data_IF_503838870121
#
_entry.id   IF_503838870121
#
_cell.length_a   1.000
_cell.length_b   1.000
_cell.length_c   1.000
_cell.angle_alpha   90.00
_cell.angle_beta   90.00
_cell.angle_gamma   90.00
#
_symmetry.space_group_name_H-M   'P 1'
#
loop_
_entity.id
_entity.type
_entity.pdbx_description
1 polymer ?
#
# COMPACT_ATOMS: atom_id res chain seq x y z
N UNK A 1 5.83 1.62 -22.44
CA UNK A 1 6.49 3.18 -22.19
C UNK A 1 7.77 2.26 -22.13
N UNK A 2 8.54 1.63 -21.61
CA UNK A 2 9.81 1.27 -21.87
C UNK A 2 10.26 0.51 -23.04
N UNK A 3 9.55 -0.24 -23.88
CA UNK A 3 9.78 -0.77 -25.02
C UNK A 3 9.42 0.55 -25.80
N UNK A 4 8.97 1.37 -25.83
CA UNK A 4 9.40 2.91 -26.96
C UNK A 4 10.41 3.20 -26.82
N UNK A 5 10.91 3.72 -25.43
CA UNK A 5 12.48 3.92 -25.10
C UNK A 5 13.22 2.97 -25.60
N UNK A 6 13.12 2.08 -26.14
CA UNK A 6 14.27 1.15 -26.59
C UNK A 6 15.04 0.21 -25.61
N UNK A 7 14.93 0.83 -24.14
CA UNK A 7 15.37 -0.36 -23.23
C UNK A 7 15.18 -1.52 -23.03
N UNK A 8 16.18 -2.37 -23.50
CA UNK A 8 16.24 -3.58 -23.47
C UNK A 8 16.16 -5.08 -21.91
N UNK A 9 17.01 -4.11 -21.24
CA UNK A 9 17.15 -4.60 -19.58
C UNK A 9 15.98 -4.13 -19.10
N UNK A 10 15.20 -4.95 -18.16
CA UNK A 10 14.83 -4.37 -16.74
C UNK A 10 15.69 -3.60 -16.20
N UNK A 11 15.12 -2.52 -16.10
CA UNK A 11 15.30 -1.24 -15.05
C UNK A 11 15.07 -1.77 -13.48
N UNK A 12 15.74 -2.19 -12.75
CA UNK A 12 15.43 -3.25 -11.56
C UNK A 12 15.99 -2.57 -10.80
N UNK A 13 16.97 -1.32 -10.70
CA UNK A 13 17.58 -0.46 -10.09
C UNK A 13 16.91 0.98 -9.82
N UNK A 14 16.17 1.29 -11.36
CA UNK A 14 15.32 2.97 -11.48
C UNK A 14 14.14 2.26 -10.56
N UNK A 15 13.46 0.79 -10.81
CA UNK A 15 12.48 0.72 -9.67
C UNK A 15 12.72 0.69 -8.53
N UNK A 16 13.47 0.09 -8.32
CA UNK A 16 13.62 0.27 -6.65
C UNK A 16 13.59 1.69 -6.12
N UNK A 17 15.17 2.83 -6.84
CA UNK A 17 14.93 3.57 -6.21
C UNK A 17 13.56 4.51 -6.24
N UNK A 18 12.45 4.38 -7.33
CA UNK A 18 11.38 4.90 -7.30
C UNK A 18 10.38 4.42 -6.03
N UNK A 19 10.65 3.36 -5.79
CA UNK A 19 9.98 2.66 -4.63
C UNK A 19 10.22 3.28 -3.53
N UNK A 20 12.02 3.64 -3.38
CA UNK A 20 12.43 3.73 -1.62
C UNK A 20 12.47 5.46 -1.95
N UNK A 21 12.30 6.60 -3.40
CA UNK A 21 11.58 7.42 -2.93
C UNK A 21 10.48 7.76 -2.31
N UNK A 22 9.29 7.27 -2.89
CA UNK A 22 8.39 6.95 -2.58
C UNK A 22 8.12 6.47 -0.85
N UNK A 23 8.54 5.82 -0.44
CA UNK A 23 8.69 5.15 0.66
C UNK A 23 9.14 6.16 1.75
N UNK A 24 10.64 7.20 1.70
CA UNK A 24 10.74 7.93 1.96
C UNK A 24 9.83 9.45 2.22
N UNK A 25 9.13 10.22 0.92
CA UNK A 25 8.12 11.09 0.62
C UNK A 25 6.99 10.39 1.77
N UNK A 26 6.63 9.46 2.13
CA UNK A 26 5.80 9.10 2.61
C UNK A 26 6.08 8.98 4.34
N UNK A 27 7.35 8.41 4.52
CA UNK A 27 7.71 8.74 5.72
C UNK A 27 7.90 9.82 6.40
N UNK A 28 8.41 10.66 5.81
CA UNK A 28 8.58 12.37 5.67
C UNK A 28 7.31 12.81 6.35
N UNK A 29 6.27 12.40 5.13
CA UNK A 29 5.22 13.50 5.15
C UNK A 29 4.53 12.85 6.77
N UNK A 30 4.23 11.65 6.73
CA UNK A 30 3.58 10.92 7.94
C UNK A 30 4.29 10.83 9.36
N UNK A 31 5.44 11.39 9.21
CA UNK A 31 6.45 11.26 10.61
C UNK A 31 5.85 11.68 12.14
N UNK A 32 4.96 12.44 11.80
CA UNK A 32 4.03 12.45 13.66
C UNK A 32 3.34 11.36 13.36
N UNK A 33 2.91 10.67 12.47
CA UNK A 33 1.76 9.76 12.71
C UNK A 33 2.65 8.34 13.47
N UNK A 34 3.66 8.73 12.53
CA UNK A 34 4.78 7.20 13.07
C UNK A 34 5.54 7.25 14.56
N UNK A 35 6.04 8.61 14.56
CA UNK A 35 6.53 9.06 15.90
C UNK A 35 5.64 8.80 17.25
N UNK A 36 4.40 9.28 17.07
CA UNK A 36 3.03 8.86 17.79
C UNK A 36 2.85 7.52 18.44
N UNK A 37 3.07 6.30 17.35
CA UNK A 37 2.87 4.81 17.03
C UNK A 37 3.94 4.33 17.93
N UNK A 38 4.97 5.08 17.87
CA UNK A 38 6.13 4.15 18.15
C UNK A 38 6.46 4.71 19.78
N UNK A 39 5.84 6.03 19.78
CA UNK A 39 5.67 6.18 21.26
C UNK A 39 4.66 5.80 22.24
N UNK A 40 3.33 5.34 21.45
CA UNK A 40 2.42 4.53 22.11
C UNK A 40 2.86 3.16 22.42
N UNK A 41 3.49 2.84 21.78
CA UNK A 41 4.14 1.29 22.01
C UNK A 41 5.09 1.00 23.78
N UNK A 42 5.92 2.28 23.45
CA UNK A 42 6.75 2.74 24.52
C UNK A 42 6.37 2.93 25.64
N UNK A 43 6.06 3.81 26.04
CA UNK A 43 5.17 4.25 26.68
C UNK A 43 3.39 3.83 27.44
N UNK A 44 3.61 2.20 28.22
CA UNK A 44 2.33 1.35 28.12
C UNK A 44 2.32 1.84 29.70
N UNK A 45 1.83 2.62 30.58
CA UNK A 45 1.58 3.09 31.32
C UNK A 45 0.60 4.43 31.54
N UNK A 46 0.98 5.62 30.41
CA UNK A 46 -0.03 6.43 30.38
C UNK A 46 -1.09 6.24 29.30
N UNK A 47 -2.43 6.47 29.93
CA UNK A 47 -3.23 6.46 28.20
C UNK A 47 -3.90 7.24 28.42
N UNK A 48 -2.91 8.51 27.75
CA UNK A 48 -4.05 9.33 26.72
C UNK A 48 -4.63 8.63 25.74
N UNK A 49 -6.18 9.44 25.56
CA UNK A 49 -6.97 8.92 24.22
C UNK A 49 -6.20 9.12 22.79
N UNK A 50 -5.40 9.87 22.34
CA UNK A 50 -4.35 9.64 21.56
C UNK A 50 -3.26 8.40 21.22
N UNK A 51 -3.00 8.50 22.72
CA UNK A 51 -1.86 7.36 22.39
C UNK A 51 -2.76 5.60 22.25
N UNK A 52 -4.10 5.45 22.41
CA UNK A 52 -5.01 4.39 22.21
C UNK A 52 -5.25 4.53 20.84
N UNK A 53 -5.59 5.84 20.63
CA UNK A 53 -5.93 5.91 18.86
C UNK A 53 -4.60 5.57 18.13
N UNK A 54 -3.41 6.01 18.43
CA UNK A 54 -1.97 5.63 17.89
C UNK A 54 -1.83 4.25 17.84
N UNK A 55 -1.71 3.43 19.06
CA UNK A 55 -1.97 2.20 19.32
C UNK A 55 -2.58 1.34 17.95
N UNK A 56 -3.93 1.69 18.40
CA UNK A 56 -5.40 0.98 17.62
C UNK A 56 -4.38 1.09 15.92
N UNK A 57 -4.66 2.08 15.63
CA UNK A 57 -3.89 2.59 14.21
C UNK A 57 -2.44 1.88 13.87
N UNK A 58 -1.56 1.57 14.96
CA UNK A 58 -0.62 0.47 14.45
C UNK A 58 -0.97 -0.64 14.69
N UNK A 59 -1.90 -1.47 15.29
CA UNK A 59 -2.28 -2.73 14.96
C UNK A 59 -2.96 -2.98 13.68
N UNK A 60 -3.82 -2.24 13.38
CA UNK A 60 -4.77 -2.07 12.33
C UNK A 60 -3.90 -2.46 11.15
N UNK A 61 -2.51 -1.40 11.15
CA UNK A 61 -1.70 -1.37 9.76
C UNK A 61 -1.05 -2.96 9.76
N UNK A 62 -0.58 -3.30 10.76
CA UNK A 62 -0.13 -5.03 11.09
C UNK A 62 -0.84 -5.85 10.58
N UNK A 63 -2.27 -5.75 11.16
CA UNK A 63 -3.51 -6.69 10.73
C UNK A 63 -3.63 -6.85 9.25
N UNK A 64 -3.82 -4.98 8.64
CA UNK A 64 -3.90 -5.00 7.22
C UNK A 64 -2.69 -5.57 6.55
N UNK A 65 -1.78 -5.39 6.69
CA UNK A 65 -0.58 -6.15 6.44
C UNK A 65 -0.45 -7.92 5.43
N UNK A 66 -0.92 -7.95 7.01
CA UNK A 66 -0.96 -9.70 7.06
C UNK A 66 -2.07 -10.65 5.58
N UNK A 67 -2.58 -10.22 5.00
CA UNK A 67 -3.55 -9.80 3.84
C UNK A 67 -3.14 -9.19 2.95
N UNK A 68 -2.19 -8.35 2.44
CA UNK A 68 -1.73 -7.88 1.58
C UNK A 68 -0.02 -8.78 1.23
N UNK A 69 0.42 -9.43 2.96
CA UNK A 69 1.49 -9.92 2.38
C UNK A 69 1.49 -11.02 1.57
N UNK A 70 0.19 -12.13 2.23
CA UNK A 70 -0.52 -13.60 2.06
C UNK A 70 -0.17 -13.14 0.45
N UNK A 71 -1.51 -12.15 0.06
CA UNK A 71 -1.40 -12.58 -1.56
C UNK A 71 -0.82 -11.85 -2.36
N UNK A 72 0.58 -10.70 -1.47
CA UNK A 72 1.73 -10.46 -2.42
C UNK A 72 2.49 -11.51 -2.69
N UNK A 73 2.74 -12.45 -2.01
CA UNK A 73 3.48 -13.64 -1.97
C UNK A 73 2.27 -14.64 -3.06
N UNK A 74 1.60 -14.72 -3.19
CA UNK A 74 0.73 -15.78 -4.01
C UNK A 74 0.83 -15.39 -5.16
N UNK A 75 0.69 -13.71 -5.40
CA UNK A 75 0.18 -13.46 -6.92
C UNK A 75 1.79 -12.84 -7.54
N UNK A 76 2.77 -13.05 -6.97
CA UNK A 76 3.82 -13.16 -7.29
C UNK A 76 4.96 -14.24 -8.50
N UNK A 77 4.04 -15.50 -8.01
CA UNK A 77 3.83 -16.41 -8.84
C UNK A 77 3.26 -16.19 -10.57
N UNK A 78 2.56 -15.16 -10.43
CA UNK A 78 1.29 -15.30 -11.21
C UNK A 78 1.36 -13.92 -12.13
N UNK A 79 2.25 -13.23 -11.64
CA UNK A 79 3.00 -11.61 -12.05
C UNK A 79 3.01 -11.18 -13.84
N UNK A 80 4.01 -12.45 -13.66
CA UNK A 80 4.82 -12.38 -14.97
C UNK A 80 3.80 -12.40 -16.26
N UNK A 81 2.86 -13.37 -16.18
CA UNK A 81 1.76 -13.12 -17.35
C UNK A 81 1.10 -12.59 -17.24
N UNK A 82 0.31 -11.72 -15.66
CA UNK A 82 -0.55 -10.66 -15.71
C UNK A 82 0.03 -9.21 -16.65
N UNK A 83 1.28 -8.98 -16.11
CA UNK A 83 2.02 -8.03 -16.40
C UNK A 83 1.85 -7.68 -18.48
N UNK A 84 1.68 -8.72 -19.12
CA UNK A 84 1.83 -8.38 -20.14
C UNK A 84 1.12 -8.26 -20.87
N UNK A 85 -0.10 -8.55 -20.42
CA UNK A 85 -1.67 -8.44 -21.08
C UNK A 85 -1.78 -6.75 -21.17
N UNK A 86 -1.97 -5.88 -22.13
CA UNK A 86 -2.43 -4.24 -22.03
C UNK A 86 -3.81 -4.00 -22.39
N UNK A 87 -4.71 -5.31 -22.50
CA UNK A 87 -6.55 -5.79 -22.29
C UNK A 87 -6.47 -5.97 -21.11
N UNK A 88 -5.70 -6.97 -20.08
CA UNK A 88 -6.44 -7.32 -18.88
C UNK A 88 -6.22 -5.49 -18.01
N UNK A 89 -4.68 -5.08 -18.59
CA UNK A 89 -3.95 -4.28 -17.55
C UNK A 89 -5.39 -2.69 -17.73
N UNK A 90 -5.42 -2.44 -18.73
CA UNK A 90 -6.93 -1.92 -19.10
C UNK A 90 -8.11 -1.96 -18.52
N UNK A 91 -8.56 -3.18 -18.56
CA UNK A 91 -9.87 -3.48 -17.73
C UNK A 91 -9.69 -3.13 -15.99
N UNK A 92 -8.32 -3.54 -15.75
CA UNK A 92 -7.88 -3.36 -14.04
C UNK A 92 -7.69 -1.73 -14.11
N UNK A 93 -7.43 -1.29 -14.71
CA UNK A 93 -7.29 0.36 -15.08
C UNK A 93 -9.04 1.22 -14.52
N UNK A 94 -9.93 0.80 -15.65
CA UNK A 94 -11.83 0.81 -15.68
C UNK A 94 -12.01 0.59 -14.57
N UNK A 95 -11.79 -0.70 -14.30
CA UNK A 95 -12.36 -1.15 -12.66
C UNK A 95 -11.52 -0.31 -11.31
N UNK A 96 -10.89 0.46 -11.39
CA UNK A 96 -9.97 0.95 -9.93
C UNK A 96 -10.93 2.49 -10.66
N UNK A 97 -11.16 3.19 -11.34
CA UNK A 97 -12.20 4.25 -11.90
C UNK A 97 -13.75 3.90 -11.29
N UNK A 98 -14.00 3.16 -11.43
CA UNK A 98 -15.25 2.75 -11.06
C UNK A 98 -15.17 2.70 -9.32
N UNK A 99 -14.43 2.06 -9.05
CA UNK A 99 -14.26 1.95 -7.61
C UNK A 99 -13.74 3.15 -7.18
N UNK A 100 -13.62 4.03 -7.61
CA UNK A 100 -12.99 5.18 -7.41
C UNK A 100 -14.39 6.16 -6.96
N UNK A 101 -14.94 6.19 -8.20
CA UNK A 101 -16.13 6.73 -8.26
C UNK A 101 -17.36 6.66 -7.55
N UNK A 102 -17.49 5.17 -7.15
CA UNK A 102 -18.42 4.68 -6.40
C UNK A 102 -18.34 4.85 -5.11
N UNK A 103 -16.72 4.54 -4.66
CA UNK A 103 -16.34 5.41 -3.09
C UNK A 103 -16.97 6.92 -2.96
N UNK A 104 -16.15 7.88 -3.71
CA UNK A 104 -16.73 8.98 -3.92
C UNK A 104 -18.24 9.41 -3.70
N UNK A 105 -18.68 8.89 -4.33
CA UNK A 105 -19.95 8.95 -4.22
C UNK A 105 -20.94 8.59 -3.04
N UNK A 106 -20.44 8.02 -2.37
CA UNK A 106 -20.76 7.55 -1.01
C UNK A 106 -20.56 8.24 -0.33
N UNK A 107 -19.42 9.26 -0.19
CA UNK A 107 -19.16 10.28 0.56
C UNK A 107 -19.96 11.45 0.22
N UNK A 108 -20.20 11.92 -0.90
CA UNK A 108 -21.38 13.17 -0.98
C UNK A 108 -22.63 12.78 0.21
N UNK A 109 -22.60 13.24 1.60
CA UNK A 109 -23.85 13.39 2.09
C UNK A 109 -24.84 13.79 0.64
N UNK A 110 -25.98 13.56 0.51
CA UNK A 110 -27.18 14.05 -0.41
C UNK A 110 -27.54 15.14 0.56
N UNK A 111 -27.55 16.50 0.92
CA UNK A 111 -27.90 17.46 1.12
C UNK A 111 -27.37 17.94 1.70
N UNK A 112 -27.26 20.11 1.57
CA UNK A 112 -26.29 20.96 1.98
C UNK A 112 -26.95 21.03 3.09
N UNK A 113 -27.04 20.84 4.27
CA UNK A 113 -28.38 21.08 5.91
C UNK A 113 -27.58 20.21 6.75
N UNK A 114 -27.00 20.39 7.18
CA UNK A 114 -26.06 19.71 9.04
C UNK A 114 -24.96 20.27 9.14
N UNK A 115 -25.35 21.87 9.81
CA UNK A 115 -23.84 22.50 10.70
C UNK A 115 -23.56 22.20 11.99
N UNK A 116 -24.84 21.58 12.18
CA UNK A 116 -24.63 20.66 13.68
C UNK A 116 -24.74 19.23 13.73
N UNK A 117 -24.54 18.06 13.22
CA UNK A 117 -24.72 16.68 13.68
C UNK A 117 -23.28 16.29 13.20
N UNK A 118 -22.71 15.34 14.53
CA UNK A 118 -21.67 15.16 14.55
C UNK A 118 -22.18 13.66 12.99
N UNK A 119 -20.74 14.52 12.57
CA UNK A 119 -20.19 13.65 11.27
C UNK A 119 -20.80 11.61 11.19
N UNK A 120 -21.62 11.01 10.54
CA UNK A 120 -21.69 9.47 11.32
C UNK A 120 -20.89 8.64 10.75
N UNK A 121 -19.69 9.14 9.89
CA UNK A 121 -18.27 7.98 10.02
C UNK A 121 -18.04 7.99 10.49
N UNK A 122 -17.36 6.71 10.26
CA UNK A 122 -16.32 5.99 11.27
C UNK A 122 -15.14 6.99 11.42
N UNK A 123 -14.29 7.55 12.61
CA UNK A 123 -12.98 7.99 12.97
C UNK A 123 -12.14 6.38 13.62
N UNK A 124 -10.93 6.42 13.91
CA UNK A 124 -10.40 5.52 13.97
C UNK A 124 -10.96 4.58 15.04
N UNK A 125 -11.06 5.42 16.60
CA UNK A 125 -11.99 4.82 17.34
C UNK A 125 -13.24 3.98 17.42
N UNK A 126 -13.86 4.51 16.26
CA UNK A 126 -15.18 3.68 15.19
C UNK A 126 -14.93 2.86 14.51
N UNK A 127 -13.45 2.33 14.15
CA UNK A 127 -13.20 1.83 12.93
C UNK A 127 -12.60 0.19 13.61
N UNK A 128 -13.19 -0.99 12.78
CA UNK A 128 -13.26 -2.47 13.36
C UNK A 128 -12.03 -3.05 12.62
N UNK A 129 -11.53 -4.06 13.09
CA UNK A 129 -10.41 -4.72 12.49
C UNK A 129 -10.91 -5.49 11.37
N UNK A 130 -12.01 -5.62 11.25
CA UNK A 130 -12.85 -6.31 9.50
C UNK A 130 -12.25 -4.98 8.47
N UNK A 131 -12.64 -3.46 9.19
CA UNK A 131 -12.14 -2.67 8.04
C UNK A 131 -10.85 -2.78 7.69
N UNK A 132 -10.13 -2.93 8.21
CA UNK A 132 -8.37 -3.22 7.92
C UNK A 132 -8.19 -4.12 7.18
N UNK A 133 -8.70 -5.60 7.64
CA UNK A 133 -8.71 -6.41 7.23
C UNK A 133 -9.06 -6.64 5.53
N UNK A 134 -10.32 -5.78 5.37
CA UNK A 134 -10.61 -5.67 4.11
C UNK A 134 -10.17 -4.48 3.09
N UNK A 135 -9.92 -3.66 3.52
CA UNK A 135 -8.46 -2.64 3.14
C UNK A 135 -7.29 -3.64 3.28
N UNK A 136 -6.83 -4.45 3.38
CA UNK A 136 -5.56 -4.99 3.42
C UNK A 136 -5.41 -6.28 2.00
N UNK A 137 -6.37 -6.48 2.47
CA UNK A 137 -7.20 -7.53 0.98
C UNK A 137 -7.21 -6.76 -0.02
N UNK A 138 -7.70 -5.64 -0.06
CA UNK A 138 -7.63 -4.91 -1.47
C UNK A 138 -6.45 -4.05 -1.98
N UNK A 139 -5.61 -3.77 -0.79
CA UNK A 139 -3.92 -3.28 -1.18
C UNK A 139 -3.38 -4.88 -1.55
N UNK A 140 -3.48 -5.97 -1.21
CA UNK A 140 -3.06 -7.01 -1.69
C UNK A 140 -3.39 -7.74 -3.29
N UNK A 141 -5.46 -7.66 -3.66
CA UNK A 141 -5.31 -7.43 -4.71
C UNK A 141 -4.95 -6.14 -5.71
N UNK A 142 -4.40 -4.98 -5.48
CA UNK A 142 -3.90 -4.44 -6.20
C UNK A 142 -2.78 -4.09 -6.73
N UNK A 143 -1.90 -5.43 -6.42
CA UNK A 143 -0.84 -5.91 -7.00
C UNK A 143 -0.82 -5.82 -8.14
N UNK A 144 -2.22 -6.47 -8.84
CA UNK A 144 -2.25 -6.74 -10.45
C UNK A 144 -2.29 -5.48 -10.96
N UNK A 145 -1.54 -5.58 -12.45
CA UNK A 145 -1.21 -4.45 -12.98
C UNK A 145 -2.36 -3.84 -13.30
N UNK A 146 -3.01 -2.30 -13.45
CA UNK A 146 -3.72 -1.37 -13.54
C UNK A 146 -4.25 -1.46 -12.38
N UNK A 147 -4.04 -1.70 -11.35
CA UNK A 147 -4.93 -1.28 -10.43
C UNK A 147 -4.44 -0.01 -9.44
N UNK A 148 -4.68 1.07 -9.48
CA UNK A 148 -4.49 1.70 -8.41
C UNK A 148 -4.21 1.73 -6.99
N UNK A 149 -3.08 1.48 -6.30
CA UNK A 149 -2.91 0.41 -4.96
C UNK A 149 -3.58 2.11 -3.96
N UNK A 150 -3.45 2.81 -3.96
CA UNK A 150 -4.19 4.25 -3.38
C UNK A 150 -5.73 4.13 -3.29
N UNK A 151 -5.68 4.45 -4.97
CA UNK A 151 -7.30 4.20 -5.00
C UNK A 151 -7.92 3.28 -4.83
N UNK A 152 -7.69 1.64 -4.69
CA UNK A 152 -8.30 1.08 -4.39
C UNK A 152 -8.45 0.46 -2.52
N UNK A 153 -7.75 1.19 -2.11
CA UNK A 153 -7.35 1.27 -0.60
C UNK A 153 -8.52 2.17 -0.08
N UNK A 154 -8.12 3.15 -0.64
CA UNK A 154 -8.88 4.33 -0.29
C UNK A 154 -10.94 4.42 -0.40
N UNK A 155 -10.86 4.09 -1.75
CA UNK A 155 -12.37 3.76 -2.07
C UNK A 155 -12.71 2.88 -1.07
N UNK A 156 -12.11 1.41 -0.39
CA UNK A 156 -12.12 0.50 -0.07
C UNK A 156 -12.74 1.12 1.33
N UNK A 157 -11.98 2.12 2.13
CA UNK A 157 -12.08 2.53 3.09
C UNK A 157 -13.27 3.81 3.45
N UNK A 158 -13.57 4.19 2.08
CA UNK A 158 -14.60 5.39 2.07
C UNK A 158 -15.94 4.07 2.41
N UNK A 159 -15.97 3.38 1.38
CA UNK A 159 -17.13 2.09 1.49
C UNK A 159 -17.39 1.61 2.61
N UNK A 160 -16.53 1.30 3.65
CA UNK A 160 -16.82 1.23 4.75
C UNK A 160 -17.29 1.99 5.88
N UNK A 161 -17.32 3.17 5.37
CA UNK A 161 -18.02 4.52 6.12
C UNK A 161 -16.53 5.12 6.95
N UNK A 162 -15.46 4.69 6.46
CA UNK A 162 -14.25 5.30 7.08
C UNK A 162 -14.57 6.73 6.48
N UNK A 163 -14.21 8.20 7.62
CA UNK A 163 -13.73 9.32 7.20
C UNK A 163 -12.33 9.44 6.48
N UNK A 164 -12.91 10.36 5.16
CA UNK A 164 -12.11 10.39 3.71
C UNK A 164 -10.21 10.58 4.44
N UNK A 165 -10.47 11.80 5.41
CA UNK A 165 -8.66 11.94 5.51
C UNK A 165 -8.14 10.71 6.53
N UNK A 166 -8.95 10.02 7.50
CA UNK A 166 -8.45 8.83 7.84
C UNK A 166 -8.31 7.63 7.13
N UNK A 167 -9.23 7.34 5.56
CA UNK A 167 -9.22 6.60 4.48
C UNK A 167 -7.83 6.70 4.40
N UNK A 168 -7.72 7.95 3.75
CA UNK A 168 -5.97 8.21 3.20
C UNK A 168 -4.96 8.16 4.13
N UNK A 169 -5.13 8.63 5.49
CA UNK A 169 -4.13 8.06 5.98
C UNK A 169 -3.70 6.74 6.39
N UNK A 170 -4.68 6.15 6.61
CA UNK A 170 -4.76 4.85 6.93
C UNK A 170 -3.94 3.91 5.61
N UNK A 171 -4.20 4.51 4.43
CA UNK A 171 -4.14 3.59 3.30
C UNK A 171 -2.23 4.09 2.95
N UNK A 172 -2.20 5.37 2.96
CA UNK A 172 -0.57 5.72 2.99
C UNK A 172 0.48 4.67 3.99
N UNK A 173 -0.02 4.84 5.64
CA UNK A 173 0.40 4.25 6.34
C UNK A 173 0.49 2.80 6.53
N UNK A 174 -0.70 2.39 5.62
CA UNK A 174 -0.32 0.92 5.44
C UNK A 174 0.64 0.10 4.20
N UNK A 175 0.63 1.19 3.59
CA UNK A 175 1.58 1.19 2.30
C UNK A 175 3.29 1.25 2.88
N UNK A 176 3.46 1.77 3.73
CA UNK A 176 5.14 1.52 4.25
C UNK A 176 5.41 0.15 4.71
N UNK A 177 4.86 -0.84 4.90
CA UNK A 177 5.03 -1.88 5.46
C UNK A 177 5.37 -2.92 4.34
N UNK A 178 4.36 -2.48 3.35
CA UNK A 178 3.71 -3.31 1.99
C UNK A 178 5.33 -2.74 1.24
N UNK A 179 5.82 -1.46 0.83
CA UNK A 179 6.66 -1.38 0.01
C UNK A 179 7.91 -2.14 0.78
N UNK A 180 8.33 -1.54 1.99
CA UNK A 180 9.38 -2.35 2.71
C UNK A 180 9.46 -3.57 2.00
N UNK A 181 8.22 -4.44 2.35
CA UNK A 181 8.28 -5.95 1.97
C UNK A 181 8.63 -6.39 0.22
N UNK A 182 7.93 -5.52 -0.60
CA UNK A 182 8.32 -5.62 -1.86
C UNK A 182 9.80 -4.99 -2.16
N UNK A 183 10.38 -4.21 -1.70
CA UNK A 183 11.81 -3.76 -1.65
C UNK A 183 12.82 -5.03 -1.43
N UNK A 184 12.58 -5.97 -0.19
CA UNK A 184 13.06 -6.53 0.51
C UNK A 184 13.07 -7.94 -0.35
N UNK A 185 12.32 -7.67 -1.08
CA UNK A 185 12.45 -9.23 -2.30
C UNK A 185 13.14 -8.43 -3.64
N UNK A 186 12.63 -7.49 -4.01
CA UNK A 186 13.45 -7.27 -5.26
C UNK A 186 14.94 -7.19 -4.96
N UNK A 187 15.68 -6.71 -3.69
CA UNK A 187 17.16 -6.19 -3.16
C UNK A 187 17.42 -8.06 -3.39
N UNK A 188 16.60 -9.28 -2.57
CA UNK A 188 17.08 -10.64 -2.66
C UNK A 188 17.17 -10.84 -4.16
N UNK A 189 15.91 -10.94 -4.73
CA UNK A 189 16.22 -11.16 -6.43
C UNK A 189 17.09 -10.47 -7.07
N UNK A 190 17.63 -9.44 -7.06
CA UNK A 190 18.71 -8.61 -7.47
C UNK A 190 19.87 -9.00 -6.81
N UNK A 191 20.21 -9.74 -5.75
CA UNK A 191 21.49 -10.84 -5.34
C UNK A 191 21.67 -11.63 -5.84
N UNK A 192 20.52 -12.58 -6.40
CA UNK A 192 20.41 -13.84 -6.73
C UNK A 192 21.05 -13.82 -8.35
N UNK A 193 20.86 -12.28 -9.19
CA UNK A 193 20.94 -12.16 -10.44
C UNK A 193 22.73 -11.93 -10.54
N UNK A 194 23.00 -10.93 -9.91
CA UNK A 194 24.32 -10.81 -9.70
C UNK A 194 25.04 -12.28 -9.23
N UNK A 195 24.96 -12.72 -8.46
CA UNK A 195 25.67 -14.07 -8.31
C UNK A 195 25.73 -15.05 -9.23
N UNK A 196 24.42 -14.93 -10.15
CA UNK A 196 24.86 -15.90 -11.32
C UNK A 196 25.42 -15.57 -12.10
N UNK A 197 25.60 -14.20 -12.55
CA UNK A 197 26.07 -12.99 -13.62
C UNK A 197 27.58 -12.99 -13.46
N UNK A 198 28.30 -13.95 -11.57
CA UNK A 198 29.42 -13.74 -11.58
C UNK A 198 30.65 -14.87 -12.34
N UNK A 199 31.52 -14.08 -13.26
CA UNK A 199 32.20 -14.79 -14.06
C UNK A 199 32.56 -15.93 -13.34
N UNK A 200 32.62 -17.30 -13.97
CA UNK A 200 34.05 -18.11 -13.39
C UNK A 200 35.04 -17.64 -13.44
N UNK A 201 35.84 -17.56 -12.15
CA UNK A 201 37.12 -17.19 -12.11
C UNK A 201 37.85 -17.86 -13.41
N UNK A 202 38.43 -16.87 -14.31
CA UNK A 202 39.34 -17.07 -15.33
C UNK A 202 40.78 -17.52 -14.81
N UNK A 203 40.75 -18.68 -15.00
CA UNK A 203 41.65 -19.73 -14.90
C UNK A 203 42.71 -19.23 -15.78
N UNK A 204 43.81 -18.34 -15.56
CA UNK A 204 44.36 -18.39 -17.15
C UNK A 204 45.49 -19.19 -17.07
N UNK A 205 45.58 -20.10 -17.92
CA UNK A 205 46.07 -20.93 -18.33
C UNK A 205 47.42 -20.33 -18.16
N UNK A 206 48.77 -20.09 -17.35
CA UNK A 206 50.19 -20.41 -17.83
C UNK A 206 50.49 -21.52 -17.73
#
# INVERSE_FOLDING_TARGET
MQHYLGFREPLLLFDVMLHAATLAAVVIYFRQDLWGMILSLIRLKKKTPEEILHRKMFYFILLGTIPTGALGIFFNRWAKFLFVSVIFTSFMLLFTGILLWVGERKERPEGKESLEKEDPRKGIGKMRATDALLIGIMQGIAIMPGISRSGATISTGLLRGIKKELAFRYSFLLSIPAIIGALGLQLREARTEIKKCRPAPLFILF
#
